data_IF_167213585349
#
_entry.id   IF_167213585349
#
_cell.length_a   1.000
_cell.length_b   1.000
_cell.length_c   1.000
_cell.angle_alpha   90.00
_cell.angle_beta   90.00
_cell.angle_gamma   90.00
#
_symmetry.space_group_name_H-M   'P 1'
#
loop_
_entity.id
_entity.type
_entity.pdbx_description
1 polymer ?
#
# COMPACT_ATOMS: atom_id res chain seq x y z
N UNK A 1 -13.36 -26.20 2.39
CA UNK A 1 -12.31 -24.86 2.63
C UNK A 1 -12.05 -24.66 3.76
N UNK A 2 -11.03 -25.47 4.39
CA UNK A 2 -10.01 -25.28 5.47
C UNK A 2 -9.01 -24.18 5.63
N UNK A 3 -8.51 -23.35 4.60
CA UNK A 3 -8.37 -22.19 4.57
C UNK A 3 -9.19 -20.95 4.75
N UNK A 4 -10.45 -20.92 4.74
CA UNK A 4 -10.86 -20.07 4.57
C UNK A 4 -11.82 -20.04 6.36
N UNK A 5 -12.12 -20.98 6.35
CA UNK A 5 -12.07 -20.85 8.23
C UNK A 5 -11.41 -20.48 9.18
N UNK A 6 -10.03 -20.98 8.94
CA UNK A 6 -8.87 -20.69 9.58
C UNK A 6 -8.64 -19.00 9.80
N UNK A 7 -8.59 -18.83 8.41
CA UNK A 7 -8.72 -16.90 8.44
C UNK A 7 -9.61 -16.24 9.56
N UNK A 8 -11.26 -17.12 9.31
CA UNK A 8 -12.38 -15.86 9.78
C UNK A 8 -12.11 -16.20 11.37
N UNK A 9 -11.26 -17.59 11.64
CA UNK A 9 -11.21 -17.94 13.17
C UNK A 9 -9.71 -16.85 13.85
N UNK A 10 -8.80 -16.36 12.60
CA UNK A 10 -7.75 -15.61 13.11
C UNK A 10 -8.10 -14.16 13.19
N UNK A 11 -9.05 -13.94 12.60
CA UNK A 11 -10.11 -12.38 12.55
C UNK A 11 -11.38 -12.45 13.81
N UNK A 12 -11.55 -13.61 14.19
CA UNK A 12 -12.13 -13.47 15.22
C UNK A 12 -11.23 -13.33 16.44
N UNK A 13 -10.46 -14.17 16.97
CA UNK A 13 -9.09 -14.14 17.81
C UNK A 13 -8.46 -12.90 18.13
N UNK A 14 -8.13 -12.21 16.90
CA UNK A 14 -8.00 -10.86 16.57
C UNK A 14 -9.23 -10.15 17.25
N UNK A 15 -9.95 -9.74 16.97
CA UNK A 15 -11.36 -9.43 17.38
C UNK A 15 -11.32 -9.47 18.69
N UNK A 16 -11.42 -10.60 19.74
CA UNK A 16 -11.63 -10.64 21.00
C UNK A 16 -10.58 -10.30 21.57
N UNK A 17 -9.10 -10.71 21.30
CA UNK A 17 -7.95 -9.92 21.68
C UNK A 17 -8.36 -8.20 22.08
N UNK A 18 -8.70 -7.39 20.57
CA UNK A 18 -8.89 -6.33 20.82
C UNK A 18 -9.56 -5.42 21.53
N UNK A 19 -11.19 -6.39 22.01
CA UNK A 19 -12.09 -5.94 22.57
C UNK A 19 -11.97 -6.39 24.13
N UNK A 20 -10.84 -7.22 24.32
CA UNK A 20 -10.23 -7.21 25.81
C UNK A 20 -9.37 -5.96 26.37
N UNK A 21 -8.76 -4.68 25.42
CA UNK A 21 -7.98 -3.71 25.85
C UNK A 21 -8.78 -3.14 26.11
N UNK A 22 -7.72 -1.85 26.91
CA UNK A 22 -8.93 -0.93 27.45
C UNK A 22 -9.10 -0.03 26.43
N UNK A 23 -10.05 0.71 26.50
CA UNK A 23 -10.05 1.97 25.80
C UNK A 23 -9.54 3.16 25.44
N UNK A 24 -8.27 3.42 26.45
CA UNK A 24 -7.72 4.28 26.02
C UNK A 24 -6.03 3.47 25.37
N UNK A 25 -5.73 2.47 25.32
CA UNK A 25 -5.10 1.31 24.05
C UNK A 25 -5.36 1.73 22.84
N UNK A 26 -7.01 0.87 22.76
CA UNK A 26 -7.18 1.08 21.93
C UNK A 26 -7.50 2.48 20.89
N UNK A 27 -7.58 3.75 21.55
CA UNK A 27 -7.58 4.94 21.44
C UNK A 27 -6.43 4.92 20.61
N UNK A 28 -5.40 4.87 21.19
CA UNK A 28 -3.86 4.93 20.56
C UNK A 28 -3.56 4.34 19.41
N UNK A 29 -3.49 3.17 19.50
CA UNK A 29 -3.08 2.10 18.74
C UNK A 29 -3.96 2.06 17.45
N UNK A 30 -5.60 3.07 17.53
CA UNK A 30 -6.15 3.30 16.59
C UNK A 30 -5.55 4.64 16.01
N UNK A 31 -5.26 5.71 16.35
CA UNK A 31 -3.98 7.05 16.04
C UNK A 31 -2.64 6.05 15.34
N UNK A 32 -2.24 5.63 16.10
CA UNK A 32 -1.30 4.78 15.25
C UNK A 32 -1.10 4.47 14.13
N UNK A 33 -2.49 3.55 14.07
CA UNK A 33 -2.65 3.08 12.61
C UNK A 33 -3.13 4.03 11.09
N UNK A 34 -3.81 5.09 12.20
CA UNK A 34 -4.01 6.15 10.60
C UNK A 34 -3.00 6.82 10.53
N UNK A 35 -2.03 7.16 11.04
CA UNK A 35 -0.51 7.44 10.71
C UNK A 35 -0.02 6.65 10.05
N UNK A 36 0.07 5.23 10.68
CA UNK A 36 1.34 4.72 9.24
C UNK A 36 0.72 4.32 8.45
N UNK A 37 -1.15 4.10 8.01
CA UNK A 37 -1.82 3.96 6.99
C UNK A 37 -1.90 4.75 6.03
N UNK A 38 -0.22 5.08 5.21
CA UNK A 38 -0.87 5.81 4.14
C UNK A 38 -1.08 5.87 2.59
N UNK A 39 -1.35 5.95 2.54
CA UNK A 39 -1.32 5.80 0.78
C UNK A 39 -0.08 5.63 -0.59
N UNK A 40 0.93 5.99 0.27
CA UNK A 40 2.05 5.54 -0.42
C UNK A 40 2.75 4.08 -0.34
N UNK A 41 2.31 3.47 1.35
CA UNK A 41 2.59 2.21 1.82
C UNK A 41 1.71 1.02 1.52
N UNK A 42 0.35 1.67 0.59
CA UNK A 42 -0.25 0.46 0.51
C UNK A 42 -2.06 0.96 0.45
N UNK A 43 -2.94 0.22 -0.14
CA UNK A 43 -3.67 0.35 -0.38
C UNK A 43 -4.84 0.27 1.00
N UNK A 44 -5.59 1.53 1.42
CA UNK A 44 -5.83 1.13 2.39
C UNK A 44 -7.59 0.78 2.54
N UNK A 45 -7.85 0.25 3.52
CA UNK A 45 -8.83 -0.38 4.08
C UNK A 45 -9.33 -0.51 5.48
N UNK A 46 -10.61 -0.97 5.57
CA UNK A 46 -10.63 -1.36 7.27
C UNK A 46 -10.69 -2.70 7.72
N UNK A 47 -10.25 -3.06 8.87
CA UNK A 47 -9.62 -3.95 9.47
C UNK A 47 -10.79 -4.88 9.86
N UNK A 48 -10.95 -6.38 9.25
CA UNK A 48 -12.21 -6.78 9.68
C UNK A 48 -12.48 -7.72 11.35
N UNK A 49 -11.36 -7.36 12.09
CA UNK A 49 -10.89 -7.10 13.08
C UNK A 49 -11.19 -6.14 14.26
N UNK A 50 -10.60 -5.44 14.23
CA UNK A 50 -10.52 -4.15 15.06
C UNK A 50 -11.33 -2.89 14.13
N UNK A 51 -11.84 -3.06 12.79
CA UNK A 51 -12.21 -1.04 12.23
C UNK A 51 -11.25 -0.47 12.01
N UNK A 52 -9.70 -0.45 12.45
CA UNK A 52 -8.75 0.58 12.62
C UNK A 52 -8.73 0.62 10.69
N UNK A 53 -7.65 1.74 10.76
CA UNK A 53 -7.01 1.73 9.30
C UNK A 53 -6.29 1.01 9.22
N UNK A 54 -5.91 -0.33 8.36
CA UNK A 54 -5.19 -0.70 7.55
C UNK A 54 -4.84 -1.09 6.39
N UNK A 55 -3.68 -1.53 5.97
CA UNK A 55 -3.51 -1.77 4.70
C UNK A 55 -3.46 -3.18 3.75
N UNK A 56 -4.22 -3.18 2.58
CA UNK A 56 -3.69 -4.07 1.93
C UNK A 56 -2.69 -4.01 0.75
N UNK A 57 -1.74 -4.83 0.39
CA UNK A 57 0.06 -4.36 -0.63
C UNK A 57 -0.40 -5.92 -1.37
N UNK A 58 -0.19 -5.75 -2.65
CA UNK A 58 -0.50 -6.32 -4.04
C UNK A 58 0.29 -6.40 -5.05
N UNK A 59 0.51 -6.83 -6.14
CA UNK A 59 1.31 -6.59 -7.12
C UNK A 59 0.82 -6.47 -8.56
N UNK A 60 1.33 -5.47 -9.09
CA UNK A 60 0.50 -4.91 -10.50
C UNK A 60 0.18 -6.19 -11.44
N UNK A 61 -0.99 -5.82 -12.03
CA UNK A 61 -1.57 -7.04 -12.98
C UNK A 61 -2.57 -6.12 -14.23
N UNK A 62 -1.97 -5.38 -14.38
CA UNK A 62 -1.93 -4.48 -15.54
C UNK A 62 -0.62 -3.75 -15.80
N UNK A 63 -0.54 -3.25 -17.18
CA UNK A 63 0.35 -2.21 -17.33
C UNK A 63 0.09 -0.96 -17.20
N UNK A 64 1.07 0.21 -16.45
CA UNK A 64 0.60 1.30 -15.71
C UNK A 64 -0.06 2.20 -17.17
N UNK A 65 -1.34 2.80 -16.80
CA UNK A 65 -1.99 3.96 -17.58
C UNK A 65 -0.99 4.82 -17.10
N UNK A 66 -0.23 5.95 -17.81
CA UNK A 66 -0.06 7.11 -18.20
C UNK A 66 -0.77 8.37 -18.15
N UNK A 67 -0.88 9.20 -17.99
CA UNK A 67 -1.55 10.87 -18.44
C UNK A 67 -0.77 11.64 -18.01
N UNK A 68 -0.45 12.51 -18.90
CA UNK A 68 0.57 13.29 -19.07
C UNK A 68 -0.39 14.66 -18.82
N UNK A 69 -0.61 15.73 -17.48
CA UNK A 69 -1.66 17.12 -17.95
C UNK A 69 -0.69 18.01 -16.62
N UNK A 70 -0.91 19.17 -17.25
CA UNK A 70 -0.57 20.66 -16.67
C UNK A 70 1.47 19.91 -15.67
N UNK A 71 2.18 19.50 -16.38
CA UNK A 71 3.47 19.36 -15.85
C UNK A 71 3.43 18.13 -14.90
N UNK A 72 2.06 17.23 -15.07
CA UNK A 72 1.84 16.28 -14.22
C UNK A 72 1.85 14.82 -14.63
N UNK A 73 2.50 14.18 -13.98
CA UNK A 73 2.32 12.69 -14.55
C UNK A 73 1.70 11.54 -13.80
N UNK A 74 0.62 11.53 -13.92
CA UNK A 74 -0.75 11.02 -13.80
C UNK A 74 -0.23 9.44 -14.03
N UNK A 75 0.24 8.26 -13.14
CA UNK A 75 0.58 6.52 -13.22
C UNK A 75 -0.98 6.32 -12.37
N UNK A 76 -1.63 5.20 -13.30
CA UNK A 76 -2.61 4.70 -12.92
C UNK A 76 -2.41 2.87 -13.34
N UNK A 77 -2.22 2.18 -12.15
CA UNK A 77 -2.39 0.47 -12.19
C UNK A 77 -3.46 0.00 -11.49
N UNK A 78 -3.65 -1.10 -12.05
CA UNK A 78 -4.46 -1.99 -11.35
C UNK A 78 -3.70 -3.29 -10.02
N UNK A 79 -3.93 -3.37 -9.26
CA UNK A 79 -3.03 -4.70 -8.57
C UNK A 79 -3.85 -5.22 -7.79
N UNK A 80 -3.45 -6.80 -7.60
CA UNK A 80 -3.92 -7.96 -7.05
C UNK A 80 -3.72 -8.11 -5.78
N UNK A 81 -3.86 -7.91 -4.63
CA UNK A 81 -3.62 -8.01 -2.82
C UNK A 81 -2.95 -9.46 -2.85
N UNK A 82 -1.94 -9.57 -2.27
CA UNK A 82 -1.63 -10.50 -2.14
C UNK A 82 -1.08 -10.26 -0.08
N UNK A 83 -0.69 -9.41 0.49
CA UNK A 83 -0.87 -9.29 1.63
C UNK A 83 -1.88 -8.16 2.25
N UNK A 84 -2.16 -8.54 3.75
CA UNK A 84 -2.95 -7.05 4.46
C UNK A 84 -2.15 -7.21 5.73
N UNK A 85 -1.78 -6.20 6.38
CA UNK A 85 -1.55 -5.85 7.52
C UNK A 85 -2.27 -4.65 8.86
N UNK A 86 -2.61 -5.08 9.41
CA UNK A 86 -3.03 -4.21 10.18
C UNK A 86 -2.26 -3.86 11.76
N UNK A 87 -1.80 -2.68 11.66
CA UNK A 87 -0.81 -2.83 12.46
C UNK A 87 -1.44 -1.87 14.39
N UNK A 88 -2.86 -2.09 14.55
CA UNK A 88 -3.46 -1.74 15.61
C UNK A 88 -4.02 -3.15 16.62
N UNK A 89 -4.21 -4.13 15.20
CA UNK A 89 -4.79 -5.30 16.41
C UNK A 89 -3.64 -6.37 16.06
N UNK A 90 -2.71 -6.26 14.88
CA UNK A 90 -1.83 -6.88 14.63
C UNK A 90 -2.04 -8.20 13.38
N UNK A 91 -3.51 -7.89 13.04
CA UNK A 91 -3.91 -8.83 12.47
C UNK A 91 -2.76 -8.92 11.12
N UNK A 92 -2.77 -10.01 10.44
CA UNK A 92 -1.66 -10.28 9.16
C UNK A 92 -2.63 -11.70 8.31
N UNK A 93 -2.43 -11.24 6.94
CA UNK A 93 -2.96 -12.21 6.36
C UNK A 93 -2.26 -12.11 5.05
N UNK A 94 -1.43 -12.96 4.41
CA UNK A 94 -0.96 -13.62 3.23
C UNK A 94 -1.90 -14.77 2.22
N UNK A 95 -1.78 -13.98 1.13
CA UNK A 95 -2.25 -15.11 0.12
C UNK A 95 -3.80 -14.60 -0.36
N UNK A 96 -3.88 -14.63 -1.97
CA UNK A 96 -5.04 -14.29 -2.52
C UNK A 96 -6.10 -14.94 -2.04
N UNK A 97 -6.36 -16.26 -1.67
CA UNK A 97 -7.83 -17.13 -1.28
C UNK A 97 -7.98 -16.92 0.09
N UNK A 98 -6.80 -16.34 1.07
CA UNK A 98 -7.15 -15.77 2.34
C UNK A 98 -7.62 -14.86 2.84
N UNK A 99 -6.99 -13.79 1.71
CA UNK A 99 -7.67 -12.74 1.70
C UNK A 99 -9.12 -12.80 1.15
N UNK A 100 -9.44 -13.23 0.28
CA UNK A 100 -11.15 -13.03 -0.36
C UNK A 100 -11.92 -13.63 0.24
N UNK A 101 -11.53 -14.53 1.20
CA UNK A 101 -12.27 -15.26 2.33
C UNK A 101 -12.42 -14.40 3.40
N UNK A 102 -11.34 -13.17 3.90
CA UNK A 102 -11.65 -11.90 4.48
C UNK A 102 -12.20 -10.78 3.91
N UNK A 103 -12.97 -10.89 2.69
CA UNK A 103 -13.58 -9.81 1.93
C UNK A 103 -12.13 -8.74 1.46
N UNK A 104 -11.21 -8.93 1.49
CA UNK A 104 -10.41 -8.16 1.12
C UNK A 104 -9.54 -8.51 -0.27
N UNK A 105 -9.81 -9.57 -1.01
CA UNK A 105 -9.30 -9.46 -2.13
C UNK A 105 -9.36 -9.35 -3.46
N UNK A 106 -10.18 -8.04 -3.31
CA UNK A 106 -10.54 -7.45 -4.61
C UNK A 106 -9.66 -6.64 -4.73
N UNK A 107 -9.40 -6.25 -6.74
CA UNK A 107 -8.50 -5.44 -7.16
C UNK A 107 -8.45 -4.10 -6.64
N UNK A 108 -7.48 -3.26 -6.71
CA UNK A 108 -7.25 -2.33 -6.17
C UNK A 108 -6.31 -0.90 -7.34
N UNK A 109 -6.92 0.52 -7.66
CA UNK A 109 -6.20 0.75 -8.52
C UNK A 109 -5.20 1.71 -7.72
N UNK A 110 -3.84 1.62 -7.70
CA UNK A 110 -2.64 2.57 -7.32
C UNK A 110 -2.16 3.87 -8.40
N UNK A 111 -2.77 4.95 -7.86
CA UNK A 111 -2.24 6.06 -8.71
C UNK A 111 -1.14 6.24 -8.11
N UNK A 112 -0.02 7.01 -8.55
CA UNK A 112 1.21 7.33 -8.62
C UNK A 112 0.82 9.30 -9.41
N UNK A 113 1.51 9.81 -8.37
CA UNK A 113 1.39 11.36 -9.53
C UNK A 113 2.84 12.04 -9.67
N UNK A 114 3.85 11.74 -10.39
CA UNK A 114 5.00 12.36 -10.53
C UNK A 114 5.23 13.83 -10.98
N UNK A 115 6.44 15.17 -11.06
CA UNK A 115 6.64 15.65 -11.70
C UNK A 115 7.67 15.17 -12.89
N UNK A 116 6.57 16.23 -14.29
CA UNK A 116 7.26 15.86 -15.78
C UNK A 116 8.60 15.93 -15.47
N UNK A 117 8.87 16.87 -15.14
CA UNK A 117 10.12 17.67 -15.59
C UNK A 117 11.82 16.54 -14.54
N UNK A 118 11.21 16.59 -13.75
CA UNK A 118 11.58 15.47 -12.60
C UNK A 118 11.67 13.60 -13.19
N UNK A 119 10.73 13.09 -14.05
CA UNK A 119 10.24 11.72 -14.42
C UNK A 119 11.11 11.98 -15.51
N UNK A 120 11.41 12.70 -16.31
CA UNK A 120 12.07 12.92 -17.63
C UNK A 120 13.69 13.38 -17.51
N UNK A 121 14.26 14.24 -16.76
CA UNK A 121 15.06 14.62 -15.89
C UNK A 121 16.38 13.73 -16.77
N UNK A 122 17.14 13.92 -17.70
CA UNK A 122 18.62 12.97 -17.92
C UNK A 122 19.25 12.84 -16.70
N UNK A 123 19.48 11.36 -16.28
CA UNK A 123 20.46 10.98 -15.02
C UNK A 123 21.79 11.96 -15.63
N UNK A 124 22.34 12.81 -14.49
CA UNK A 124 23.09 13.60 -14.45
C UNK A 124 24.35 12.49 -15.04
N UNK A 125 24.39 11.80 -16.23
CA UNK A 125 25.77 11.34 -16.69
C UNK A 125 26.09 12.53 -17.60
N UNK A 126 26.63 13.76 -17.19
CA UNK A 126 27.49 15.07 -17.50
C UNK A 126 29.18 14.30 -17.48
N UNK A 127 28.99 13.64 -18.17
CA UNK A 127 30.73 13.12 -19.09
C UNK A 127 31.25 14.28 -19.32
N UNK A 128 31.92 15.03 -18.46
CA UNK A 128 32.39 16.76 -18.61
C UNK A 128 32.83 16.80 -20.26
N UNK A 129 32.09 17.69 -21.13
CA UNK A 129 32.76 17.70 -21.88
C UNK A 129 34.34 18.27 -21.62
N UNK A 130 35.06 17.61 -21.84
CA UNK A 130 36.52 18.49 -22.01
C UNK A 130 36.73 19.52 -22.32
N UNK A 131 37.12 20.97 -22.10
CA UNK A 131 37.28 21.83 -22.98
C UNK A 131 38.00 21.85 -23.61
N UNK A 132 37.89 22.14 -24.65
CA UNK A 132 38.65 21.34 -25.67
C UNK A 132 39.54 23.11 -26.17
N UNK A 133 40.27 22.94 -25.11
CA UNK A 133 41.83 24.34 -25.23
C UNK A 133 42.54 24.20 -26.38
N UNK A 134 41.89 24.06 -27.49
CA UNK A 134 42.61 24.47 -28.81
C UNK A 134 42.78 26.47 -28.74
N UNK A 135 43.25 26.85 -27.90
CA UNK A 135 44.13 28.39 -27.91
C UNK A 135 44.54 28.30 -29.02
N UNK A 136 44.92 29.07 -30.04
CA UNK A 136 46.06 28.78 -30.82
C UNK A 136 47.23 29.26 -31.21
#
# INVERSE_FOLDING_TARGET
>A
DVSAKAVLGEIEAHKQAWLSMPEGDRASQTQAAAIWATRQHGHRVACPACTSQALTVGEAVTAPVQKLDDDEITETQEHLPNRFECIACGLKIAGLSRLSAAGLGERYKKTQVYDAAEYYAPQDDYAGYEEDNNER
#
